data_IF_490985110881
#
_entry.id   IF_490985110881
#
_cell.length_a   1.000
_cell.length_b   1.000
_cell.length_c   1.000
_cell.angle_alpha   90.00
_cell.angle_beta   90.00
_cell.angle_gamma   90.00
#
_symmetry.space_group_name_H-M   'P 1'
#
loop_
_entity.id
_entity.type
_entity.pdbx_description
1 polymer ?
#
# COMPACT_ATOMS: atom_id res chain seq x y z
N UNK A 1 -46.19 3.34 -26.50
CA UNK A 1 -45.58 3.84 -27.40
C UNK A 1 -44.09 3.98 -27.01
N UNK A 2 -43.05 3.58 -27.85
CA UNK A 2 -41.49 4.13 -28.01
C UNK A 2 -41.03 5.04 -27.23
N UNK A 3 -39.73 5.09 -26.65
CA UNK A 3 -38.58 4.36 -26.56
C UNK A 3 -37.54 5.17 -26.20
N UNK A 4 -36.48 4.63 -25.57
CA UNK A 4 -35.52 6.00 -25.32
C UNK A 4 -35.20 5.88 -23.78
N UNK A 5 -34.07 5.61 -22.70
CA UNK A 5 -32.53 5.55 -23.20
C UNK A 5 -32.23 4.56 -22.80
N UNK A 6 -31.39 3.89 -23.18
CA UNK A 6 -30.16 3.12 -22.56
C UNK A 6 -28.41 4.07 -22.53
N UNK A 7 -28.26 4.22 -21.79
CA UNK A 7 -26.95 4.64 -21.31
C UNK A 7 -26.90 5.10 -19.43
N UNK A 8 -26.44 4.23 -18.45
CA UNK A 8 -25.64 4.55 -17.57
C UNK A 8 -24.83 3.54 -17.13
N UNK A 9 -24.33 2.75 -17.99
CA UNK A 9 -23.36 1.75 -17.80
C UNK A 9 -22.03 2.00 -17.19
N UNK A 10 -21.58 3.66 -16.60
CA UNK A 10 -20.34 3.73 -16.58
C UNK A 10 -20.53 4.83 -14.88
N UNK A 11 -21.72 4.47 -14.22
CA UNK A 11 -21.30 5.27 -12.61
C UNK A 11 -21.59 4.23 -11.48
N UNK A 12 -20.77 3.41 -11.34
CA UNK A 12 -20.54 3.17 -9.50
C UNK A 12 -19.81 2.34 -9.66
N UNK A 13 -18.06 3.24 -9.73
CA UNK A 13 -17.04 2.37 -9.31
C UNK A 13 -16.87 2.13 -8.09
N UNK A 14 -16.12 1.68 -7.51
CA UNK A 14 -15.82 1.08 -5.59
C UNK A 14 -16.89 0.49 -4.65
N UNK A 15 -17.32 -0.97 -5.52
CA UNK A 15 -17.46 -2.01 -4.28
C UNK A 15 -16.41 -2.54 -4.23
N UNK A 16 -15.53 -2.43 -2.83
CA UNK A 16 -14.36 -2.72 -2.40
C UNK A 16 -14.31 -4.34 -2.57
N UNK A 17 -13.19 -5.06 -3.37
CA UNK A 17 -12.49 -6.53 -3.65
C UNK A 17 -11.47 -6.64 -1.95
N UNK A 18 -12.12 -6.99 -0.99
CA UNK A 18 -11.58 -8.08 0.03
C UNK A 18 -10.91 -9.21 -1.22
N UNK A 19 -9.46 -8.67 -1.31
CA UNK A 19 -9.07 -10.05 -2.19
C UNK A 19 -8.30 -10.99 -1.21
N UNK A 20 -9.27 -11.74 -0.91
CA UNK A 20 -8.68 -13.48 0.45
C UNK A 20 -8.11 -14.17 -0.72
N UNK A 21 -6.81 -14.23 -1.02
CA UNK A 21 -5.66 -14.82 -1.76
C UNK A 21 -5.46 -16.12 -1.25
N UNK A 22 -5.79 -17.25 -2.12
CA UNK A 22 -6.00 -18.62 -2.00
C UNK A 22 -4.21 -18.86 -2.53
N UNK A 23 -3.55 -19.54 -1.19
CA UNK A 23 -2.16 -19.87 -1.71
C UNK A 23 -2.21 -21.11 -2.95
N UNK A 24 -1.20 -20.61 -3.92
CA UNK A 24 -1.39 -21.35 -5.31
C UNK A 24 0.33 -21.35 -4.49
N UNK A 25 1.28 -22.49 -4.61
CA UNK A 25 2.45 -22.75 -4.73
C UNK A 25 3.06 -23.02 -5.98
N UNK A 26 3.50 -21.69 -6.43
CA UNK A 26 4.75 -21.78 -7.75
C UNK A 26 5.99 -21.69 -7.42
N UNK A 27 6.62 -22.72 -7.60
CA UNK A 27 7.72 -22.87 -7.65
C UNK A 27 8.62 -22.25 -8.80
N UNK A 28 8.48 -20.80 -8.61
CA UNK A 28 9.34 -20.45 -10.10
C UNK A 28 11.01 -19.82 -9.94
N UNK A 29 11.71 -21.22 -9.98
CA UNK A 29 13.20 -21.12 -10.44
C UNK A 29 13.60 -19.74 -11.31
N UNK A 30 13.19 -19.12 -11.66
CA UNK A 30 13.94 -18.27 -12.81
C UNK A 30 14.65 -17.32 -12.07
N UNK A 31 15.95 -16.07 -12.71
CA UNK A 31 16.85 -15.80 -12.60
C UNK A 31 16.31 -14.42 -12.38
N UNK A 32 16.35 -13.66 -10.93
CA UNK A 32 15.71 -12.47 -11.03
C UNK A 32 17.00 -11.34 -11.72
N UNK A 33 16.53 -11.10 -12.69
CA UNK A 33 17.10 -10.44 -13.79
C UNK A 33 16.16 -9.60 -14.90
N UNK A 34 15.53 -10.01 -14.90
CA UNK A 34 13.99 -9.34 -15.47
C UNK A 34 13.47 -8.62 -14.53
N UNK A 35 13.24 -7.00 -14.57
CA UNK A 35 11.75 -6.68 -13.37
C UNK A 35 10.92 -6.90 -14.30
N UNK A 36 10.07 -7.75 -13.97
CA UNK A 36 8.89 -8.38 -13.98
C UNK A 36 7.78 -7.37 -14.10
N UNK A 37 7.67 -6.48 -14.93
CA UNK A 37 6.57 -5.10 -15.15
C UNK A 37 5.39 -5.91 -14.86
N UNK A 38 4.67 -6.78 -14.08
CA UNK A 38 3.43 -7.56 -13.24
C UNK A 38 2.15 -6.14 -14.16
N UNK A 39 1.52 -6.51 -14.87
CA UNK A 39 0.36 -5.40 -15.48
C UNK A 39 -0.37 -4.82 -13.85
N UNK A 40 -0.03 -3.59 -13.95
CA UNK A 40 -0.64 -2.62 -13.26
C UNK A 40 0.20 -2.40 -11.97
N UNK A 41 1.55 -3.27 -12.18
CA UNK A 41 2.49 -2.60 -10.66
C UNK A 41 3.45 -1.44 -11.12
N UNK A 42 3.36 -0.44 -10.54
CA UNK A 42 4.77 0.58 -10.99
C UNK A 42 5.45 0.45 -10.24
N UNK A 43 6.85 0.64 -10.74
CA UNK A 43 8.20 0.14 -10.62
C UNK A 43 8.39 1.10 -9.98
N UNK A 44 9.30 0.26 -8.61
CA UNK A 44 9.66 1.39 -7.77
C UNK A 44 10.72 2.38 -8.15
N UNK A 45 10.67 3.45 -7.43
CA UNK A 45 11.39 4.65 -7.84
C UNK A 45 12.37 4.55 -7.31
N UNK A 46 14.17 4.74 -7.47
CA UNK A 46 15.54 5.06 -6.47
C UNK A 46 14.91 6.02 -5.27
N UNK A 47 14.50 6.98 -5.28
CA UNK A 47 13.64 7.69 -4.36
C UNK A 47 12.79 7.41 -3.41
N UNK A 48 11.89 6.56 -3.74
CA UNK A 48 10.69 5.74 -2.83
C UNK A 48 11.70 4.43 -2.07
N UNK A 49 12.61 3.62 -2.96
CA UNK A 49 13.64 3.30 -2.26
C UNK A 49 13.90 3.71 -0.87
N UNK A 50 14.64 4.61 -1.34
CA UNK A 50 15.52 5.84 -0.48
C UNK A 50 14.89 6.44 1.15
N UNK A 51 13.41 6.63 0.18
CA UNK A 51 12.44 6.65 1.71
C UNK A 51 11.81 5.84 2.26
N UNK A 52 11.68 4.56 1.67
CA UNK A 52 11.45 3.49 2.57
C UNK A 52 12.64 2.79 3.56
N UNK A 53 14.01 3.11 3.10
CA UNK A 53 14.96 2.99 3.98
C UNK A 53 14.96 3.63 5.28
N UNK A 54 14.90 5.28 4.68
CA UNK A 54 15.04 6.41 5.78
C UNK A 54 13.81 5.99 6.90
N UNK A 55 12.86 5.50 6.72
CA UNK A 55 11.71 5.26 7.61
C UNK A 55 11.89 4.05 8.83
N UNK A 56 12.63 2.92 7.58
CA UNK A 56 13.05 1.52 8.56
C UNK A 56 14.19 1.80 9.66
N UNK A 57 15.36 3.03 8.62
CA UNK A 57 16.30 3.51 9.87
C UNK A 57 15.58 4.12 11.04
N UNK A 58 14.30 5.07 10.84
CA UNK A 58 14.31 5.85 12.27
C UNK A 58 13.67 5.02 13.11
N UNK A 59 12.74 3.60 12.63
CA UNK A 59 12.09 2.34 13.57
C UNK A 59 13.25 1.65 13.99
N UNK A 60 14.63 1.64 13.61
CA UNK A 60 15.59 1.06 14.24
C UNK A 60 16.14 0.19 13.70
N UNK A 61 15.95 -0.19 12.37
CA UNK A 61 16.63 -1.36 11.63
C UNK A 61 17.78 -0.73 11.28
N UNK A 62 19.18 -1.42 11.25
CA UNK A 62 20.60 -1.09 10.57
C UNK A 62 20.68 -2.10 9.08
N UNK A 63 20.66 -1.42 8.16
CA UNK A 63 20.98 -2.37 6.80
C UNK A 63 22.53 -2.69 7.21
N UNK A 64 23.48 -1.64 7.02
CA UNK A 64 24.94 -2.16 7.14
C UNK A 64 25.11 -3.74 8.45
N UNK A 65 24.53 -3.58 8.71
CA UNK A 65 25.01 -5.28 10.11
C UNK A 65 24.85 -6.18 9.03
N UNK A 66 24.07 -6.70 7.65
CA UNK A 66 24.15 -7.40 7.12
C UNK A 66 23.47 -8.60 7.84
N UNK A 67 23.82 -9.93 7.66
CA UNK A 67 22.90 -11.50 7.90
C UNK A 67 23.92 -11.49 9.65
N UNK A 68 24.63 -10.38 10.39
CA UNK A 68 24.76 -10.87 11.84
C UNK A 68 23.77 -9.91 12.64
N UNK A 69 23.06 -9.31 11.80
CA UNK A 69 21.67 -8.93 12.59
C UNK A 69 20.69 -9.76 12.70
N UNK A 70 19.58 -10.00 13.62
CA UNK A 70 18.66 -11.15 14.00
C UNK A 70 17.64 -11.23 12.29
N UNK A 71 18.25 -10.94 11.73
CA UNK A 71 17.76 -11.34 10.14
C UNK A 71 17.04 -12.43 9.78
N UNK A 72 14.97 -12.71 9.65
CA UNK A 72 14.52 -11.77 9.26
C UNK A 72 13.47 -10.67 10.31
N UNK A 73 14.04 -11.44 11.71
CA UNK A 73 13.00 -10.69 12.91
C UNK A 73 13.22 -9.43 13.00
N UNK A 74 14.16 -8.80 12.81
CA UNK A 74 14.40 -7.21 12.58
C UNK A 74 13.99 -6.45 12.04
N UNK A 75 14.12 -6.54 10.60
CA UNK A 75 13.71 -5.95 9.55
C UNK A 75 11.95 -6.38 9.65
N UNK A 76 11.34 -7.74 9.73
CA UNK A 76 9.73 -7.28 10.18
C UNK A 76 9.29 -6.41 11.46
N UNK A 77 10.00 -6.47 12.54
CA UNK A 77 9.89 -5.59 14.06
C UNK A 77 9.92 -4.50 13.48
N UNK A 78 11.18 -3.92 12.31
CA UNK A 78 10.72 -2.29 11.74
C UNK A 78 9.75 -2.55 10.94
N UNK A 79 9.60 -2.82 10.17
CA UNK A 79 8.08 -2.82 9.27
C UNK A 79 6.57 -2.63 10.33
N UNK A 80 6.31 -3.48 11.21
CA UNK A 80 5.73 -3.52 11.90
C UNK A 80 5.26 -1.69 12.58
N UNK A 81 6.33 -1.15 12.97
CA UNK A 81 6.68 0.48 13.32
C UNK A 81 6.27 1.23 12.53
N UNK A 82 7.10 1.27 11.23
CA UNK A 82 6.57 1.94 10.31
C UNK A 82 5.18 1.77 9.85
N UNK A 83 4.14 1.11 9.63
CA UNK A 83 3.45 0.55 9.64
C UNK A 83 1.99 1.51 11.34
N UNK A 84 2.51 1.27 11.78
CA UNK A 84 1.81 1.93 13.17
C UNK A 84 2.14 3.37 12.85
N UNK A 85 3.57 3.89 12.70
CA UNK A 85 3.38 4.87 12.13
C UNK A 85 2.37 5.73 11.48
N UNK A 86 2.45 5.22 10.08
CA UNK A 86 1.65 5.53 8.95
C UNK A 86 0.16 5.61 8.96
N UNK A 87 -0.35 4.60 9.91
CA UNK A 87 -1.64 4.28 10.51
C UNK A 87 -2.05 5.61 11.53
N UNK A 88 -1.06 6.11 12.04
CA UNK A 88 -1.03 6.79 13.71
C UNK A 88 -1.27 8.40 12.47
N UNK A 89 -0.26 8.61 11.69
CA UNK A 89 -0.67 9.88 10.54
C UNK A 89 -1.73 9.85 9.72
N UNK A 90 -2.25 8.83 9.13
CA UNK A 90 -3.39 8.54 8.42
C UNK A 90 -4.27 9.10 9.58
N UNK A 91 -4.73 8.79 10.47
CA UNK A 91 -5.45 8.97 11.52
C UNK A 91 -6.04 10.43 12.07
N UNK A 92 -4.12 10.95 11.89
CA UNK A 92 -4.46 12.30 12.50
C UNK A 92 -5.30 13.29 11.55
N UNK A 93 -4.77 13.40 10.23
CA UNK A 93 -4.99 13.56 8.62
C UNK A 93 -6.69 13.36 8.60
N UNK A 94 -7.02 12.38 9.00
CA UNK A 94 -8.56 12.34 8.68
C UNK A 94 -8.85 12.83 9.95
N UNK A 95 -8.79 12.94 10.64
CA UNK A 95 -9.15 14.08 12.50
C UNK A 95 -9.38 15.45 12.03
N UNK A 96 -8.00 15.91 11.30
CA UNK A 96 -8.04 17.10 10.73
C UNK A 96 -9.04 17.52 9.73
N UNK A 97 -9.67 16.51 8.74
CA UNK A 97 -10.91 17.62 7.86
C UNK A 97 -11.60 18.08 9.23
N UNK A 98 -11.61 19.55 8.85
CA UNK A 98 -12.68 20.07 9.44
C UNK A 98 -14.30 19.82 8.75
N UNK A 99 -15.14 19.67 9.87
CA UNK A 99 -16.96 19.67 9.65
C UNK A 99 -17.08 20.40 8.74
N UNK A 100 -16.69 21.03 7.59
CA UNK A 100 -17.85 21.40 6.88
C UNK A 100 -18.33 20.04 5.70
N UNK A 101 -19.16 19.26 6.17
CA UNK A 101 -19.65 18.60 5.21
C UNK A 101 -21.53 18.65 6.02
N UNK A 102 -21.28 19.12 7.00
CA UNK A 102 -23.38 18.95 7.16
C UNK A 102 -23.36 19.86 8.08
N UNK A 103 -23.84 21.24 7.80
CA UNK A 103 -25.13 22.09 8.15
C UNK A 103 -25.91 22.13 6.88
N UNK A 104 -26.61 21.25 7.59
CA UNK A 104 -28.33 21.98 6.14
C UNK A 104 -28.88 23.08 6.81
N UNK A 105 -28.77 24.07 6.14
CA UNK A 105 -29.62 24.94 6.24
C UNK A 105 -31.12 24.97 6.32
N UNK A 106 -31.39 25.19 7.24
CA UNK A 106 -33.28 24.51 7.24
C UNK A 106 -33.99 26.36 6.80
#
# INVERSE_FOLDING_TARGET
MKLISLNRLMARVAAGALVASAALLATASGAYAQTSATPGAHPLTRAEVRHELEELEAAGYDPSRGDESDYPADIQEAERKVAAMHAAQQSALNNNQPAMQDTPMH
#
